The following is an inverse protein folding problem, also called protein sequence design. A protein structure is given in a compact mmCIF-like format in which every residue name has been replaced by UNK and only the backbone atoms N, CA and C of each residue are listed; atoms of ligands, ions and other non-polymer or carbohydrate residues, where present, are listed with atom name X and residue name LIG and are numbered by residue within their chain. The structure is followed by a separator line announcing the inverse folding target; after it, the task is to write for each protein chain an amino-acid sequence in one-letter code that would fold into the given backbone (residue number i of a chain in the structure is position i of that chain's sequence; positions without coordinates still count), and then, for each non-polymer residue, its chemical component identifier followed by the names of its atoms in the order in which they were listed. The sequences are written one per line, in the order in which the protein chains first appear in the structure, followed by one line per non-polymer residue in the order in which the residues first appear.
data_IF_015186307828
#
_entry.id   IF_015186307828
#
_cell.length_a   1.000
_cell.length_b   1.000
_cell.length_c   1.000
_cell.angle_alpha   90.00
_cell.angle_beta   90.00
_cell.angle_gamma   90.00
#
_symmetry.space_group_name_H-M   'P 1'
#
loop_
_entity.id
_entity.type
_entity.pdbx_description
1 polymer ?
#
# COMPACT_ATOMS: atom_id res chain seq x y z
N UNK A 1 -16.26 1.59 19.59
CA UNK A 1 -17.34 0.19 20.05
C UNK A 1 -18.74 0.62 21.09
N UNK A 2 -19.37 1.19 19.78
CA UNK A 2 -20.54 0.83 19.26
C UNK A 2 -21.44 -0.37 19.14
N UNK A 3 -20.61 -1.32 18.85
CA UNK A 3 -21.28 -2.88 18.85
C UNK A 3 -21.41 -3.04 20.02
N UNK A 4 -20.69 -3.14 21.03
CA UNK A 4 -20.68 -3.24 22.99
C UNK A 4 -22.07 -2.68 23.55
N UNK A 5 -22.65 -1.41 22.74
CA UNK A 5 -23.35 -0.96 23.96
C UNK A 5 -25.36 -1.32 23.93
N UNK A 6 -25.53 -2.37 23.55
CA UNK A 6 -26.99 -2.70 22.91
C UNK A 6 -27.88 -3.85 23.23
N UNK A 7 -28.48 -4.73 23.83
CA UNK A 7 -28.91 -6.32 23.55
C UNK A 7 -27.60 -6.76 23.76
N UNK A 8 -27.28 -7.80 22.57
CA UNK A 8 -26.02 -8.16 22.74
C UNK A 8 -25.07 -7.96 23.26
N UNK A 9 -24.11 -6.61 23.18
CA UNK A 9 -23.57 -5.88 23.59
C UNK A 9 -23.27 -5.66 25.34
N UNK A 10 -24.17 -5.80 25.81
CA UNK A 10 -24.52 -6.08 27.02
C UNK A 10 -24.34 -7.06 27.18
N UNK A 11 -24.43 -8.11 27.01
CA UNK A 11 -24.02 -9.53 27.06
C UNK A 11 -22.44 -10.06 27.14
N UNK A 12 -21.91 -10.00 25.90
CA UNK A 12 -20.42 -9.44 25.83
C UNK A 12 -20.02 -8.66 27.27
N UNK A 13 -20.21 -7.58 27.09
CA UNK A 13 -19.79 -6.77 28.30
C UNK A 13 -19.80 -7.20 29.40
N UNK A 14 -21.37 -7.84 29.74
CA UNK A 14 -21.23 -8.68 31.37
C UNK A 14 -20.52 -9.68 31.46
N UNK A 15 -19.74 -10.67 30.39
CA UNK A 15 -19.34 -11.90 29.95
C UNK A 15 -17.54 -10.70 30.09
N UNK A 16 -17.40 -9.99 29.69
CA UNK A 16 -15.95 -9.31 29.63
C UNK A 16 -15.76 -8.78 31.50
N UNK A 17 -16.60 -8.57 32.18
CA UNK A 17 -16.37 -7.89 33.40
C UNK A 17 -16.69 -8.71 34.21
N UNK A 18 -17.66 -10.00 34.43
CA UNK A 18 -17.26 -11.11 34.93
C UNK A 18 -16.40 -11.83 34.96
N UNK A 19 -15.22 -11.83 33.61
CA UNK A 19 -13.85 -12.82 33.27
C UNK A 19 -13.37 -11.58 34.03
N UNK A 20 -13.13 -10.43 33.40
CA UNK A 20 -12.16 -9.15 34.50
C UNK A 20 -11.85 -9.65 36.10
N UNK A 21 -12.98 -9.46 36.47
CA UNK A 21 -13.72 -9.68 37.92
C UNK A 21 -12.28 -11.18 38.50
N UNK A 22 -12.21 -12.24 37.71
CA UNK A 22 -11.71 -13.29 37.98
C UNK A 22 -10.18 -13.20 37.47
N UNK A 23 -9.58 -12.72 36.33
CA UNK A 23 -8.35 -12.91 36.14
C UNK A 23 -7.71 -11.42 36.81
N UNK A 24 -8.13 -10.14 37.39
CA UNK A 24 -7.41 -9.10 37.65
C UNK A 24 -6.33 -9.07 38.31
N UNK A 25 -5.80 -10.49 38.91
CA UNK A 25 -5.13 -10.79 39.48
C UNK A 25 -3.74 -11.29 38.90
N UNK A 26 -3.77 -12.12 37.85
CA UNK A 26 -2.87 -12.21 37.00
C UNK A 26 -2.26 -11.18 36.26
N UNK A 27 -0.80 -11.51 36.12
CA UNK A 27 0.14 -10.87 35.04
C UNK A 27 -0.67 -10.58 33.64
N UNK A 28 -0.94 -11.63 32.72
CA UNK A 28 -1.16 -11.74 31.68
C UNK A 28 -3.31 -12.09 31.58
N UNK A 29 -3.84 -10.57 31.37
CA UNK A 29 -5.25 -10.95 31.11
C UNK A 29 -5.86 -10.97 30.15
N UNK A 30 -5.01 -10.52 28.93
CA UNK A 30 -5.92 -9.72 27.64
C UNK A 30 -6.53 -10.97 26.81
N UNK A 31 -5.87 -12.20 26.64
CA UNK A 31 -6.68 -13.46 26.01
C UNK A 31 -7.50 -13.84 26.42
N UNK A 32 -7.75 -13.81 27.99
CA UNK A 32 -8.95 -14.26 28.44
C UNK A 32 -9.90 -13.75 27.96
N UNK A 33 -9.88 -12.00 28.42
CA UNK A 33 -10.62 -10.95 27.68
C UNK A 33 -11.30 -10.79 26.42
N UNK A 34 -10.12 -11.05 25.67
CA UNK A 34 -10.73 -11.12 24.09
C UNK A 34 -10.83 -12.17 23.84
N UNK A 35 -11.33 -13.23 24.41
CA UNK A 35 -11.82 -14.76 24.43
C UNK A 35 -13.54 -13.94 24.66
N UNK A 36 -13.97 -13.53 26.01
CA UNK A 36 -14.78 -13.30 26.17
C UNK A 36 -15.62 -11.71 25.89
N UNK A 37 -14.66 -11.32 24.92
CA UNK A 37 -15.26 -10.19 24.21
C UNK A 37 -15.99 -11.03 22.79
N UNK A 38 -14.97 -11.74 22.41
CA UNK A 38 -15.20 -12.50 20.78
C UNK A 38 -14.33 -11.69 19.90
N UNK A 39 -13.84 -10.48 20.22
CA UNK A 39 -13.33 -9.93 19.91
C UNK A 39 -11.21 -9.46 20.21
N UNK A 40 -10.63 -8.99 19.23
CA UNK A 40 -9.15 -8.89 19.39
C UNK A 40 -9.14 -7.49 20.74
N UNK A 41 -10.18 -7.10 20.64
CA UNK A 41 -10.10 -6.02 21.84
C UNK A 41 -11.45 -6.39 22.51
N UNK A 42 -11.01 -5.65 24.10
CA UNK A 42 -12.45 -5.66 24.97
C UNK A 42 -12.41 -4.40 26.00
N UNK A 43 -13.29 -3.90 26.42
CA UNK A 43 -13.96 -2.75 27.88
C UNK A 43 -14.04 -3.09 29.10
N UNK A 44 -13.40 -3.02 30.18
CA UNK A 44 -13.49 -2.95 31.40
C UNK A 44 -13.93 -2.18 32.18
N UNK A 45 -14.49 -0.80 31.66
CA UNK A 45 -15.20 0.41 32.10
C UNK A 45 -16.25 0.05 32.83
N UNK A 46 -17.36 0.40 33.69
CA UNK A 46 -18.26 0.25 34.55
C UNK A 46 -19.67 0.69 33.22
N UNK A 47 -19.17 1.73 32.39
CA UNK A 47 -20.07 2.81 32.42
C UNK A 47 -20.38 1.93 30.60
N UNK A 48 -21.82 2.10 30.05
CA UNK A 48 -22.18 2.24 28.84
C UNK A 48 -22.76 3.31 28.71
N UNK A 49 -23.05 3.22 27.05
CA UNK A 49 -23.93 4.51 26.41
C UNK A 49 -25.43 5.50 27.33
N UNK A 50 -25.84 3.89 27.89
CA UNK A 50 -26.77 4.06 28.35
C UNK A 50 -26.70 4.44 30.00
N UNK A 51 -25.93 4.53 30.45
CA UNK A 51 -25.51 4.88 31.76
C UNK A 51 -24.47 6.28 31.52
N UNK A 52 -23.86 6.87 31.01
CA UNK A 52 -23.09 7.69 30.28
C UNK A 52 -24.00 8.85 30.61
N UNK A 53 -25.38 8.47 29.73
CA UNK A 53 -26.26 9.83 29.60
C UNK A 53 -27.21 9.72 30.87
N UNK A 54 -27.10 8.94 31.15
CA UNK A 54 -27.98 9.04 32.94
C UNK A 54 -27.65 9.82 34.00
N UNK A 55 -26.00 10.72 33.19
CA UNK A 55 -25.13 11.28 34.51
C UNK A 55 -24.55 12.11 33.78
N UNK A 56 -25.78 13.24 33.04
CA UNK A 56 -24.96 14.16 32.31
C UNK A 56 -23.90 15.22 32.71
N UNK A 57 -24.37 15.73 34.77
CA UNK A 57 -23.27 16.35 34.98
C UNK A 57 -22.06 15.72 35.25
N UNK A 58 -21.36 14.43 35.15
CA UNK A 58 -20.54 13.67 34.92
C UNK A 58 -19.86 13.63 33.82
N UNK A 59 -20.41 14.04 32.64
CA UNK A 59 -20.36 13.10 31.25
C UNK A 59 -19.11 12.90 30.77
N UNK A 60 -18.10 14.18 30.97
CA UNK A 60 -16.61 13.92 30.34
C UNK A 60 -15.79 12.93 31.43
N UNK A 61 -15.76 13.18 32.52
CA UNK A 61 -15.21 12.09 33.60
C UNK A 61 -15.75 11.01 33.22
N UNK A 62 -16.93 10.59 33.14
CA UNK A 62 -17.67 8.95 33.07
C UNK A 62 -17.56 8.84 31.47
N UNK A 63 -17.41 9.21 30.33
CA UNK A 63 -16.70 8.88 28.98
C UNK A 63 -15.01 8.40 29.13
N UNK A 64 -14.58 9.51 29.95
CA UNK A 64 -13.34 9.65 30.01
C UNK A 64 -12.57 8.28 30.71
N UNK A 65 -13.32 7.79 31.52
CA UNK A 65 -13.15 6.38 32.50
C UNK A 65 -13.82 5.09 31.40
N UNK A 66 -14.62 5.59 30.40
CA UNK A 66 -15.63 4.47 29.56
C UNK A 66 -14.48 4.02 28.40
N UNK A 67 -13.25 5.18 28.00
CA UNK A 67 -12.37 5.10 27.01
C UNK A 67 -11.01 4.45 27.56
N UNK A 68 -10.52 4.55 28.89
CA UNK A 68 -9.69 4.45 29.73
C UNK A 68 -9.97 2.72 29.90
N UNK A 69 -10.92 2.29 30.00
CA UNK A 69 -11.19 1.15 30.27
C UNK A 69 -11.10 -0.31 28.99
N UNK A 70 -10.87 0.36 28.18
CA UNK A 70 -10.05 -0.29 26.53
C UNK A 70 -8.91 -0.96 26.86
N UNK A 71 -9.07 -2.22 26.29
CA UNK A 71 -7.38 -2.85 25.90
C UNK A 71 -5.84 -1.91 25.04
N UNK A 72 -5.23 -2.27 25.76
CA UNK A 72 -3.73 -1.42 25.12
C UNK A 72 -3.98 -1.36 23.86
N UNK A 73 -4.52 -1.71 22.64
CA UNK A 73 -4.26 -2.14 21.25
C UNK A 73 -5.57 -0.95 20.89
N UNK A 74 -6.83 -0.85 21.63
CA UNK A 74 -7.67 0.45 21.20
C UNK A 74 -7.13 1.66 21.60
N UNK A 75 -6.63 1.36 22.91
CA UNK A 75 -6.31 2.43 23.39
C UNK A 75 -5.18 3.08 23.16
N UNK A 76 -4.10 2.84 21.89
CA UNK A 76 -3.03 3.03 21.31
C UNK A 76 -3.83 3.83 19.56
N UNK A 77 -4.86 3.16 18.86
CA UNK A 77 -5.46 3.83 18.44
C UNK A 77 -6.00 4.98 18.76
N UNK A 78 -7.32 4.96 19.98
CA UNK A 78 -7.65 6.80 20.28
C UNK A 78 -6.55 7.50 20.39
N UNK A 79 -5.40 6.99 20.94
CA UNK A 79 -3.75 8.16 21.31
C UNK A 79 -3.75 8.67 19.85
N UNK A 80 -3.59 7.70 18.50
CA UNK A 80 -2.99 8.07 17.93
C UNK A 80 -4.34 8.90 16.61
N UNK A 81 -5.68 8.90 17.57
CA UNK A 81 -6.59 9.77 16.47
C UNK A 81 -6.80 11.16 17.47
N UNK A 82 -5.88 11.22 18.44
CA UNK A 82 -5.58 12.55 19.23
C UNK A 82 -7.27 12.90 19.84
N UNK A 83 -7.55 11.72 20.39
CA UNK A 83 -9.23 11.45 20.92
C UNK A 83 -9.38 12.61 21.84
N UNK A 84 -7.84 12.57 22.75
CA UNK A 84 -8.24 13.68 24.06
C UNK A 84 -8.72 14.87 23.32
N UNK A 85 -7.64 15.70 22.73
CA UNK A 85 -8.32 16.80 22.58
C UNK A 85 -9.82 16.67 21.60
N UNK A 86 -10.00 16.05 20.72
CA UNK A 86 -11.34 15.84 20.51
C UNK A 86 -12.38 15.99 21.37
N UNK A 87 -12.27 15.15 22.63
CA UNK A 87 -13.09 15.19 23.63
C UNK A 87 -13.42 16.85 24.39
N UNK A 88 -12.01 16.98 24.78
CA UNK A 88 -11.92 18.67 24.92
C UNK A 88 -12.64 19.62 24.57
N UNK A 89 -12.68 19.77 22.84
CA UNK A 89 -13.59 20.52 21.95
C UNK A 89 -14.99 20.60 22.13
N UNK A 90 -15.13 18.89 22.36
CA UNK A 90 -16.51 18.33 22.87
C UNK A 90 -17.44 19.36 24.05
N UNK A 91 -16.24 19.23 24.51
CA UNK A 91 -16.62 20.19 26.22
C UNK A 91 -17.09 20.96 26.27
N UNK A 92 -15.52 21.72 25.36
CA UNK A 92 -16.09 23.21 25.33
C UNK A 92 -16.96 23.95 24.40
N UNK A 93 -17.49 23.11 23.32
CA UNK A 93 -18.64 23.19 22.38
C UNK A 93 -19.88 22.47 23.25
N UNK A 94 -19.94 22.11 24.51
CA UNK A 94 -21.16 21.21 24.59
C UNK A 94 -21.66 20.13 24.15
N UNK A 95 -21.00 19.84 23.07
CA UNK A 95 -21.73 18.97 21.88
C UNK A 95 -21.64 17.07 22.74
N UNK A 96 -20.48 17.42 23.33
CA UNK A 96 -20.59 15.82 24.17
C UNK A 96 -21.67 14.86 24.19
N UNK A 97 -22.44 15.96 25.27
CA UNK A 97 -23.12 15.01 25.42
C UNK A 97 -24.31 14.04 24.29
N UNK A 98 -24.80 15.16 23.46
CA UNK A 98 -25.37 15.27 22.29
C UNK A 98 -24.87 14.15 21.31
N UNK A 99 -23.70 14.04 20.82
CA UNK A 99 -22.72 13.03 20.20
C UNK A 99 -22.80 11.57 20.55
N UNK A 100 -23.01 11.94 21.88
CA UNK A 100 -23.06 10.05 22.88
C UNK A 100 -24.62 10.32 22.94
N UNK A 101 -25.37 10.79 22.64
CA UNK A 101 -26.79 10.48 22.66
C UNK A 101 -27.25 10.17 21.03
N UNK A 102 -26.31 10.55 19.95
CA UNK A 102 -27.35 10.39 18.65
C UNK A 102 -26.25 9.05 18.59
N UNK A 103 -24.93 9.02 18.83
CA UNK A 103 -24.70 7.59 18.39
C UNK A 103 -25.54 6.11 19.94
N UNK A 104 -25.74 6.96 20.73
CA UNK A 104 -26.43 5.60 21.36
C UNK A 104 -28.25 5.55 21.20
N UNK A 105 -28.47 5.82 19.93
CA UNK A 105 -29.94 6.59 19.73
C UNK A 105 -29.95 4.68 18.07
N UNK A 106 -30.92 4.34 17.97
CA UNK A 106 -31.23 3.70 17.18
C UNK A 106 -30.99 4.02 14.91
N UNK A 107 -30.79 5.17 15.39
CA UNK A 107 -29.85 5.96 13.80
C UNK A 107 -28.43 5.12 13.90
N UNK A 108 -27.93 5.34 14.98
CA UNK A 108 -26.68 5.58 15.34
C UNK A 108 -25.92 3.78 15.77
N UNK A 109 -26.89 3.17 16.07
CA UNK A 109 -26.22 1.83 16.42
C UNK A 109 -26.07 0.74 15.31
N UNK A 110 -24.62 0.78 15.59
CA UNK A 110 -23.58 -0.15 14.64
C UNK A 110 -23.21 -1.27 14.89
N UNK A 111 -24.44 -2.16 16.08
CA UNK A 111 -24.18 -3.46 16.68
C UNK A 111 -24.36 -4.60 15.66
N UNK A 112 -23.48 -5.54 15.98
CA UNK A 112 -23.28 -6.90 14.75
C UNK A 112 -24.57 -7.78 14.86
N UNK A 113 -25.57 -7.50 15.48
CA UNK A 113 -27.13 -8.12 14.89
C UNK A 113 -28.11 -7.14 13.76
N UNK A 114 -27.03 -5.65 13.68
CA UNK A 114 -27.78 -5.24 12.57
C UNK A 114 -26.74 -4.90 11.57
N UNK A 115 -25.48 -5.03 11.67
CA UNK A 115 -24.24 -4.44 10.84
C UNK A 115 -23.34 -5.30 10.93
N UNK A 116 -23.17 -6.20 9.62
CA UNK A 116 -21.80 -7.43 9.64
C UNK A 116 -20.32 -6.89 9.73
N UNK A 117 -19.34 -7.11 10.34
CA UNK A 117 -18.07 -6.37 10.13
C UNK A 117 -17.75 -6.34 9.14
N UNK A 118 -18.30 -6.74 7.49
CA UNK A 118 -18.11 -6.02 6.23
C UNK A 118 -18.75 -5.24 6.10
N UNK A 119 -19.51 -5.16 6.08
CA UNK A 119 -20.85 -3.87 5.96
C UNK A 119 -19.83 -2.41 7.21
N UNK A 120 -19.20 -2.94 8.02
CA UNK A 120 -19.05 -1.90 8.81
C UNK A 120 -17.73 -1.27 8.11
N UNK A 121 -16.71 -2.15 7.22
CA UNK A 121 -15.49 -1.60 6.62
C UNK A 121 -15.91 -0.77 5.71
N UNK A 122 -17.35 -1.03 5.02
CA UNK A 122 -17.41 -0.19 3.62
C UNK A 122 -18.18 1.40 4.47
N UNK A 123 -19.03 1.14 5.68
CA UNK A 123 -19.09 2.59 6.05
C UNK A 123 -18.17 3.47 6.53
N UNK A 124 -16.77 2.37 7.22
CA UNK A 124 -15.75 3.53 7.36
C UNK A 124 -14.68 3.48 6.15
N UNK A 125 -15.02 2.81 5.30
CA UNK A 125 -13.85 3.27 3.94
C UNK A 125 -14.86 4.66 3.22
N UNK A 126 -16.68 4.50 3.51
CA UNK A 126 -16.91 5.54 3.04
C UNK A 126 -16.93 7.04 3.53
N UNK A 127 -16.72 7.00 4.93
CA UNK A 127 -16.35 7.62 6.19
C UNK A 127 -14.75 8.51 5.72
N UNK A 128 -13.74 7.80 5.89
CA UNK A 128 -12.32 7.98 5.02
C UNK A 128 -12.70 8.58 3.60
N UNK A 129 -13.28 8.14 2.99
CA UNK A 129 -13.52 8.62 1.50
C UNK A 129 -13.95 10.19 1.24
N UNK A 130 -15.39 10.58 2.15
CA UNK A 130 -15.65 11.89 2.42
C UNK A 130 -14.57 12.94 3.34
N UNK A 131 -13.71 11.78 4.16
CA UNK A 131 -13.42 12.67 4.75
C UNK A 131 -11.94 13.20 4.22
N UNK A 132 -11.36 12.71 3.13
CA UNK A 132 -10.02 12.83 1.76
C UNK A 132 -11.00 13.83 0.87
N UNK A 133 -12.41 13.82 0.68
CA UNK A 133 -12.73 14.90 -0.01
C UNK A 133 -13.48 16.03 0.78
N UNK A 134 -13.28 16.41 1.79
CA UNK A 134 -13.39 17.38 3.00
C UNK A 134 -11.89 17.76 3.33
N UNK A 135 -11.11 17.51 3.67
CA UNK A 135 -10.02 18.45 4.04
C UNK A 135 -8.43 18.61 3.26
N UNK A 136 -8.76 18.05 1.52
CA UNK A 136 -8.06 18.79 0.90
C UNK A 136 -7.23 17.59 0.19
N UNK A 137 -5.71 17.92 -0.28
CA UNK A 137 -4.75 16.81 -1.14
C UNK A 137 -3.93 16.19 -0.49
N UNK A 138 -3.99 16.29 1.30
CA UNK A 138 -2.92 15.45 1.82
C UNK A 138 -4.12 14.61 2.17
N UNK A 139 -5.34 14.14 2.00
CA UNK A 139 -6.04 13.21 2.47
C UNK A 139 -6.48 12.42 1.69
N UNK A 140 -6.71 12.54 0.60
CA UNK A 140 -6.95 11.93 -0.68
C UNK A 140 -5.44 11.26 -1.61
N UNK A 141 -4.29 11.58 -1.02
CA UNK A 141 -3.07 10.80 -1.22
C UNK A 141 -3.22 9.36 -0.96
N UNK A 142 -4.05 8.96 0.77
CA UNK A 142 -3.99 7.92 1.04
C UNK A 142 -4.96 6.86 0.43
N UNK A 143 -5.32 6.95 -0.66
CA UNK A 143 -6.80 6.25 -1.07
C UNK A 143 -6.33 5.61 -2.12
N UNK A 144 -6.77 4.40 -2.76
CA UNK A 144 -6.38 3.52 -3.39
C UNK A 144 -7.79 3.08 -4.07
N UNK A 145 -8.26 3.29 -5.08
CA UNK A 145 -10.10 2.61 -5.60
C UNK A 145 -10.16 1.33 -5.57
N UNK A 146 -11.43 1.24 -5.00
CA UNK A 146 -11.33 -0.61 -5.41
C UNK A 146 -11.22 -1.36 -6.93
N UNK A 147 -11.26 -0.21 -7.87
CA UNK A 147 -11.58 -0.88 -9.09
C UNK A 147 -9.88 -1.20 -9.30
N UNK A 148 -9.03 -0.31 -8.96
CA UNK A 148 -7.53 -0.69 -9.20
C UNK A 148 -7.12 -2.11 -8.26
N UNK A 149 -7.52 -1.97 -7.16
CA UNK A 149 -7.06 -3.09 -6.37
C UNK A 149 -7.55 -4.61 -6.54
N UNK A 150 -8.42 -4.38 -6.96
CA UNK A 150 -9.07 -5.23 -7.57
C UNK A 150 -8.22 -6.28 -8.78
N UNK A 151 -8.18 -5.49 -9.39
CA UNK A 151 -6.98 -5.57 -10.82
C UNK A 151 -5.29 -6.22 -10.08
N UNK A 152 -5.30 -5.13 -9.61
CA UNK A 152 -3.54 -5.76 -8.60
C UNK A 152 -3.80 -7.16 -8.08
N UNK A 153 -4.92 -7.30 -7.27
CA UNK A 153 -5.78 -8.58 -6.72
C UNK A 153 -5.56 -9.75 -7.51
N UNK A 154 -5.82 -9.45 -8.92
CA UNK A 154 -6.40 -10.54 -9.86
C UNK A 154 -5.17 -11.02 -10.73
N UNK A 155 -4.61 -9.74 -10.95
CA UNK A 155 -2.73 -9.99 -11.28
C UNK A 155 -1.86 -10.99 -10.46
N UNK A 156 -1.93 -10.59 -9.27
CA UNK A 156 -1.53 -11.18 -7.80
C UNK A 156 -1.73 -12.61 -8.14
N UNK A 157 -3.09 -12.76 -8.02
CA UNK A 157 -3.47 -14.37 -7.61
C UNK A 157 -3.86 -15.03 -9.31
N UNK A 158 -3.44 -14.60 -10.36
CA UNK A 158 -3.80 -15.05 -11.77
C UNK A 158 -2.99 -16.51 -12.03
N UNK A 159 -1.88 -16.63 -11.22
CA UNK A 159 -1.11 -18.25 -11.32
C UNK A 159 -1.00 -18.50 -9.71
N UNK A 160 -2.07 -18.15 -8.53
CA UNK A 160 -1.64 -18.40 -7.13
C UNK A 160 -1.90 -19.95 -6.90
N UNK A 161 -1.19 -21.02 -6.14
CA UNK A 161 -1.86 -22.02 -5.88
C UNK A 161 -2.71 -21.67 -4.31
N UNK A 162 -4.45 -21.82 -5.22
CA UNK A 162 -5.01 -22.14 -4.23
C UNK A 162 -5.65 -23.12 -3.19
N UNK A 163 -4.65 -24.16 -3.63
CA UNK A 163 -5.01 -25.09 -2.75
C UNK A 163 -3.70 -25.11 -1.35
N UNK A 164 -3.23 -23.89 -1.16
CA UNK A 164 -2.95 -24.29 0.12
C UNK A 164 -3.37 -23.35 1.39
N UNK A 165 -2.80 -23.63 2.60
CA UNK A 165 -4.33 -23.63 3.91
C UNK A 165 -3.83 -21.60 4.37
N UNK A 166 -3.20 -21.25 4.00
CA UNK A 166 -2.71 -20.12 4.31
C UNK A 166 -1.76 -19.15 3.15
N UNK A 167 -1.88 -18.07 3.36
CA UNK A 167 -1.48 -17.20 2.75
C UNK A 167 -0.88 -15.54 3.19
N UNK A 168 0.46 -15.25 3.24
CA UNK A 168 0.09 -13.76 3.92
C UNK A 168 0.59 -12.73 2.84
N UNK A 169 0.02 -11.32 3.00
CA UNK A 169 0.32 -10.29 2.58
C UNK A 169 0.47 -9.16 3.15
N UNK A 170 1.06 -8.30 2.37
CA UNK A 170 2.22 -7.21 3.05
C UNK A 170 1.52 -5.82 2.35
N UNK A 171 1.28 -4.52 2.73
CA UNK A 171 1.37 -3.56 2.29
C UNK A 171 2.12 -2.33 3.68
N UNK A 172 3.42 -2.06 2.37
CA UNK A 172 4.51 -1.25 3.27
C UNK A 172 4.10 0.37 2.82
N UNK A 173 3.19 0.39 2.72
CA UNK A 173 2.34 2.12 2.73
C UNK A 173 0.95 2.03 2.81
N UNK A 174 0.47 1.19 3.78
CA UNK A 174 -0.80 0.37 3.76
C UNK A 174 -1.93 1.37 3.69
N UNK A 175 -1.81 2.87 4.37
CA UNK A 175 -2.71 3.81 4.28
C UNK A 175 -3.78 3.67 5.23
N UNK A 176 -5.24 3.21 5.12
CA UNK A 176 -6.40 2.77 5.42
C UNK A 176 -6.30 1.44 5.53
N UNK A 177 -5.09 0.48 4.88
CA UNK A 177 -5.56 -1.11 4.63
C UNK A 177 -6.07 -1.33 4.05
N UNK A 178 -6.83 -0.69 3.18
CA UNK A 178 -8.06 -0.93 2.01
C UNK A 178 -7.54 -2.30 1.18
N UNK A 179 -5.91 -1.90 1.04
CA UNK A 179 -5.96 -2.87 -0.30
C UNK A 179 -5.13 -4.44 0.54
N UNK A 180 -5.33 -4.09 1.64
CA UNK A 180 -5.24 -5.81 2.17
C UNK A 180 -6.60 -6.20 2.43
N UNK A 181 -7.42 -5.32 3.00
CA UNK A 181 -8.64 -5.93 3.14
C UNK A 181 -9.59 -6.51 1.79
N UNK A 182 -9.16 -5.83 0.79
CA UNK A 182 -9.98 -5.86 -0.78
C UNK A 182 -9.13 -7.51 -0.56
N UNK A 183 -7.63 -7.62 -0.77
CA UNK A 183 -7.14 -8.71 -1.41
C UNK A 183 -7.67 -9.80 -0.26
N UNK A 184 -7.70 -9.55 0.65
CA UNK A 184 -7.93 -10.90 1.25
C UNK A 184 -9.69 -11.29 1.47
N UNK A 185 -10.59 -10.24 1.12
CA UNK A 185 -12.21 -11.10 0.53
C UNK A 185 -11.76 -11.34 -0.27
N UNK A 186 -11.49 -10.89 -1.88
CA UNK A 186 -10.63 -11.58 -3.10
C UNK A 186 -10.30 -13.09 -2.60
N UNK A 187 -9.30 -13.19 -2.08
CA UNK A 187 -8.68 -14.46 -1.81
C UNK A 187 -9.75 -15.75 -1.03
N UNK A 188 -10.42 -15.13 -0.17
CA UNK A 188 -11.77 -15.67 0.15
C UNK A 188 -12.83 -15.87 -0.45
N UNK A 189 -13.44 -15.46 -1.56
CA UNK A 189 -14.35 -15.51 -2.54
C UNK A 189 -13.40 -16.67 -3.52
N UNK A 190 -12.22 -16.91 -3.63
CA UNK A 190 -11.63 -18.06 -4.65
C UNK A 190 -11.71 -18.96 -3.98
N UNK A 191 -11.58 -19.17 -2.94
CA UNK A 191 -11.25 -20.50 -1.43
C UNK A 191 -11.30 -19.68 0.11
N UNK A 192 -12.47 -20.17 1.09
CA UNK A 192 -12.71 -19.59 1.95
C UNK A 192 -11.92 -20.07 2.91
N UNK A 193 -11.19 -21.67 2.67
CA UNK A 193 -10.32 -22.51 3.56
C UNK A 193 -9.17 -21.76 3.90
N UNK A 194 -8.48 -20.96 2.82
CA UNK A 194 -7.54 -20.08 3.07
C UNK A 194 -7.27 -19.50 4.06
N UNK A 195 -6.72 -19.30 5.35
CA UNK A 195 -6.03 -18.33 5.85
C UNK A 195 -5.28 -17.63 5.51
N UNK A 196 -5.69 -16.17 5.70
CA UNK A 196 -4.87 -15.45 4.80
C UNK A 196 -4.40 -14.12 6.37
N UNK A 197 -2.85 -13.33 6.13
CA UNK A 197 -2.79 -12.86 7.31
C UNK A 197 -2.22 -12.34 6.97
N UNK A 198 -2.67 -10.75 7.08
CA UNK A 198 -2.16 -9.32 6.32
C UNK A 198 -1.47 -8.40 7.53
N UNK A 199 -0.50 -7.51 6.80
CA UNK A 199 0.74 -6.79 7.71
C UNK A 199 0.75 -5.99 6.70
N UNK A 200 0.62 -5.16 7.63
CA UNK A 200 1.25 -3.57 7.35
C UNK A 200 2.06 -2.31 7.86
N UNK A 201 2.33 -1.60 6.87
CA UNK A 201 3.13 -0.31 8.09
C UNK A 201 2.69 1.26 7.28
N UNK A 202 2.89 2.12 8.09
CA UNK A 202 2.28 3.18 8.20
C UNK A 202 2.99 4.29 8.99
N UNK A 203 3.47 5.56 8.21
CA UNK A 203 3.76 6.14 8.94
C UNK A 203 2.88 7.49 9.19
N UNK A 204 1.75 7.66 8.69
CA UNK A 204 0.94 8.82 9.19
C UNK A 204 -0.20 8.19 10.52
N UNK A 205 0.15 8.82 11.69
CA UNK A 205 -0.53 8.80 12.66
C UNK A 205 -2.23 7.84 12.68
N UNK A 206 -3.12 8.94 12.17
CA UNK A 206 -4.45 8.79 11.78
C UNK A 206 -4.59 7.89 10.80
N UNK A 207 -3.90 7.71 9.82
CA UNK A 207 -4.12 6.62 8.82
C UNK A 207 -3.92 5.47 9.36
N UNK A 208 -2.90 5.41 9.72
CA UNK A 208 -2.22 4.16 10.79
C UNK A 208 -3.81 3.94 12.11
N UNK A 209 -4.13 4.71 12.55
CA UNK A 209 -5.04 4.41 13.52
C UNK A 209 -5.89 3.87 12.98
N UNK A 210 -6.94 4.50 11.66
CA UNK A 210 -7.84 3.32 10.90
C UNK A 210 -7.56 2.31 10.48
N UNK A 211 -6.28 2.18 10.04
CA UNK A 211 -5.52 1.13 9.38
C UNK A 211 -6.07 -0.21 10.17
N UNK A 212 -5.58 0.13 11.50
CA UNK A 212 -5.41 -0.84 12.96
C UNK A 212 -6.92 -1.28 13.61
N UNK A 213 -8.07 0.42 13.37
CA UNK A 213 -9.22 -0.23 14.05
C UNK A 213 -9.78 -0.87 12.90
N UNK A 214 -9.54 -0.88 11.70
CA UNK A 214 -10.79 -2.22 10.25
C UNK A 214 -9.93 -3.05 10.94
N UNK A 215 -8.53 -3.74 10.83
CA UNK A 215 -8.36 -4.65 10.98
C UNK A 215 -8.82 -5.56 12.92
N UNK A 216 -9.14 -4.83 13.45
CA UNK A 216 -9.42 -4.67 15.13
C UNK A 216 -11.51 -5.79 14.69
N UNK A 217 -11.56 -4.01 13.92
CA UNK A 217 -13.27 -4.56 13.31
C UNK A 217 -13.84 -5.88 12.55
N UNK A 218 -12.67 -6.20 11.93
CA UNK A 218 -12.75 -7.41 10.66
C UNK A 218 -12.17 -8.43 11.84
N UNK A 219 -11.80 -9.05 13.23
CA UNK A 219 -11.19 -9.73 13.79
C UNK A 219 -9.77 -10.45 13.71
N UNK A 220 -9.17 -9.58 12.51
CA UNK A 220 -7.64 -9.42 12.40
C UNK A 220 -6.53 -9.40 13.53
N UNK A 221 -5.46 -9.27 13.44
CA UNK A 221 -4.49 -9.55 14.50
C UNK A 221 -4.19 -7.75 14.04
N UNK A 222 -4.72 -6.68 15.31
CA UNK A 222 -4.11 -5.86 14.88
C UNK A 222 -2.68 -5.59 14.95
N UNK A 223 -1.33 -6.50 15.67
CA UNK A 223 -0.71 -6.19 15.80
C UNK A 223 0.72 -6.49 14.63
N UNK A 224 0.01 -6.90 13.64
CA UNK A 224 0.74 -6.74 11.98
C UNK A 224 0.24 -5.64 11.14
N UNK A 225 -0.47 -4.87 11.86
CA UNK A 225 -0.41 -3.38 11.48
C UNK A 225 0.73 -2.68 12.44
N UNK A 226 1.76 -2.31 11.63
CA UNK A 226 2.68 -1.37 12.46
C UNK A 226 2.91 0.05 12.58
N UNK A 227 3.23 1.26 13.31
CA UNK A 227 3.19 2.40 12.78
C UNK A 227 4.58 2.57 12.78
N UNK A 228 5.05 3.11 11.76
CA UNK A 228 6.75 4.06 11.73
C UNK A 228 7.30 4.06 9.96
N UNK A 229 8.18 4.68 10.07
CA UNK A 229 8.32 4.65 7.87
C UNK A 229 9.01 3.45 7.40
N UNK A 230 8.46 3.54 6.51
CA UNK A 230 9.21 2.49 5.78
C UNK A 230 10.25 2.10 5.20
N UNK A 231 11.16 3.28 5.14
CA UNK A 231 12.48 3.53 4.22
C UNK A 231 13.26 3.44 5.26
N UNK A 232 13.07 4.69 6.87
CA UNK A 232 13.48 4.82 7.82
C UNK A 232 14.13 4.13 8.93
N UNK A 233 12.42 2.85 9.16
CA UNK A 233 12.12 2.39 10.50
C UNK A 233 10.99 0.90 9.68
N UNK A 234 12.31 0.55 9.61
CA UNK A 234 11.65 -1.18 9.18
C UNK A 234 11.44 -1.93 10.40
N UNK A 235 9.99 -1.91 10.23
CA UNK A 235 9.12 -2.30 10.92
C UNK A 235 8.87 -3.95 11.23
N UNK A 236 9.63 -4.67 9.79
CA UNK A 236 9.10 -6.22 9.77
C UNK A 236 10.70 -6.19 9.68
N UNK A 237 11.65 -6.38 10.14
CA UNK A 237 13.42 -7.09 10.27
C UNK A 237 12.87 -8.52 10.29
N UNK A 238 13.51 -9.23 8.94
CA UNK A 238 13.53 -10.67 8.81
C UNK A 238 12.22 -11.43 8.31
N UNK A 239 11.37 -10.52 8.33
CA UNK A 239 10.19 -10.89 7.65
C UNK A 239 9.79 -11.33 6.13
N UNK A 240 9.84 -12.29 5.49
CA UNK A 240 9.11 -12.35 4.18
C UNK A 240 7.53 -12.97 3.58
N UNK A 241 7.07 -12.25 2.96
CA UNK A 241 5.90 -12.35 2.48
C UNK A 241 5.12 -13.17 1.15
N UNK A 242 4.58 -13.67 0.90
CA UNK A 242 3.97 -14.32 -0.19
C UNK A 242 3.71 -13.26 -1.19
N UNK A 243 2.63 -12.63 -0.94
CA UNK A 243 2.17 -11.59 -1.69
C UNK A 243 2.49 -9.58 -1.04
N UNK A 244 2.70 -8.99 -1.83
CA UNK A 244 3.01 -8.04 -1.52
C UNK A 244 1.95 -7.16 -2.53
N UNK A 245 1.34 -6.19 -2.25
CA UNK A 245 0.32 -4.93 -2.75
C UNK A 245 0.58 -3.75 -2.19
N UNK A 246 1.04 -2.55 -2.76
CA UNK A 246 1.00 -1.79 -2.70
C UNK A 246 1.06 -0.67 -3.61
N UNK A 247 0.67 0.79 -3.19
CA UNK A 247 0.47 1.81 -3.69
C UNK A 247 1.38 2.96 -3.27
N UNK A 248 2.42 3.03 -2.66
CA UNK A 248 3.61 4.17 -2.20
C UNK A 248 3.15 5.31 -2.63
N UNK A 249 3.71 6.44 -2.15
CA UNK A 249 3.84 7.60 -2.51
C UNK A 249 4.73 7.95 -3.77
N UNK A 250 4.26 8.74 -4.53
CA UNK A 250 4.85 8.99 -5.79
C UNK A 250 5.27 10.47 -5.52
N UNK A 251 6.50 10.47 -6.24
CA UNK A 251 7.22 11.99 -6.85
C UNK A 251 7.19 12.48 -4.98
N UNK A 252 7.73 11.64 -4.29
CA UNK A 252 8.33 12.35 -3.03
C UNK A 252 9.70 12.06 -2.23
N UNK A 253 9.89 13.56 -2.02
CA UNK A 253 11.87 13.28 -1.66
C UNK A 253 11.55 12.46 -0.34
N UNK A 254 13.16 11.69 -0.25
CA UNK A 254 13.17 10.87 1.08
C UNK A 254 14.44 11.89 1.82
N UNK A 255 14.79 12.70 1.34
CA UNK A 255 15.86 14.16 2.33
C UNK A 255 16.16 13.46 3.27
N UNK A 256 14.59 13.65 4.10
CA UNK A 256 14.31 12.69 5.74
C UNK A 256 14.88 11.89 5.78
N UNK A 257 14.75 11.01 5.23
CA UNK A 257 15.03 9.37 5.59
C UNK A 257 16.59 9.14 5.24
N UNK A 258 16.70 10.20 3.99
CA UNK A 258 18.36 10.19 3.45
C UNK A 258 19.62 9.27 4.68
N UNK A 259 19.64 9.94 5.78
CA UNK A 259 20.30 9.24 6.63
C UNK A 259 20.63 7.57 6.67
N UNK A 260 19.24 6.71 7.15
CA UNK A 260 18.68 6.20 7.56
C UNK A 260 19.11 5.11 6.61
N UNK A 261 18.38 5.69 5.25
CA UNK A 261 18.85 4.71 4.24
C UNK A 261 20.14 4.41 3.15
N UNK A 262 21.12 5.55 3.84
CA UNK A 262 22.71 5.86 3.09
C UNK A 262 23.08 4.68 4.19
N UNK A 263 22.63 4.84 5.24
CA UNK A 263 23.39 4.06 5.95
C UNK A 263 23.69 2.47 5.97
N UNK A 264 21.88 2.60 5.22
CA UNK A 264 21.43 1.06 5.18
C UNK A 264 22.14 0.38 3.97
N UNK A 265 22.52 0.80 2.91
CA UNK A 265 22.75 1.04 1.66
C UNK A 265 24.40 0.23 1.71
N UNK A 266 24.96 1.17 2.64
CA UNK A 266 26.70 0.51 2.81
C UNK A 266 26.36 -0.88 3.73
N UNK A 267 25.12 -1.53 4.14
CA UNK A 267 25.33 -2.88 4.70
C UNK A 267 25.59 -3.97 3.36
N UNK A 268 25.66 -3.96 1.94
CA UNK A 268 25.90 -4.94 1.35
C UNK A 268 24.83 -5.73 0.88
N UNK A 269 24.64 -6.99 0.87
CA UNK A 269 23.56 -7.43 0.73
C UNK A 269 22.83 -7.91 1.71
N UNK A 270 23.17 -7.53 2.88
CA UNK A 270 22.11 -7.70 3.94
C UNK A 270 21.22 -5.87 4.27
N UNK A 271 21.69 -4.92 3.06
CA UNK A 271 21.07 -3.77 3.21
C UNK A 271 19.84 -3.98 2.08
N UNK A 272 18.35 -3.62 2.39
CA UNK A 272 17.45 -3.36 1.72
C UNK A 272 18.07 -2.71 0.18
N UNK A 273 18.64 -1.50 0.30
CA UNK A 273 18.90 -0.94 -0.45
C UNK A 273 20.75 -0.66 -1.70
N UNK A 274 21.02 -1.48 -0.93
CA UNK A 274 22.34 -1.80 -1.30
C UNK A 274 22.52 -1.87 -2.88
N UNK A 275 21.51 -2.46 -4.15
CA UNK A 275 21.59 -1.86 -5.05
C UNK A 275 21.59 -0.90 -5.90
N UNK A 276 21.21 0.24 -4.97
CA UNK A 276 21.55 1.48 -5.68
C UNK A 276 20.62 2.89 -4.56
N UNK A 277 20.96 3.60 -5.04
CA UNK A 277 19.66 4.78 -4.66
C UNK A 277 19.57 6.23 -5.47
N UNK A 278 17.57 6.42 -5.63
CA UNK A 278 17.57 7.18 -6.60
C UNK A 278 17.97 8.59 -6.15
N UNK A 279 17.76 9.33 -6.82
CA UNK A 279 17.69 11.12 -6.91
C UNK A 279 16.75 11.17 -5.22
N UNK A 280 17.32 11.73 -4.42
CA UNK A 280 16.72 12.45 -2.98
C UNK A 280 15.42 12.78 -3.49
N UNK A 281 14.55 13.69 -4.53
CA UNK A 281 13.41 13.97 -5.21
C UNK A 281 12.31 12.93 -5.66
N UNK A 282 13.15 12.18 -5.72
CA UNK A 282 12.12 10.90 -6.03
C UNK A 282 12.61 9.55 -5.37
N UNK A 283 11.82 9.08 -4.06
CA UNK A 283 12.14 7.78 -3.55
C UNK A 283 11.25 6.22 -4.28
N UNK A 284 10.60 6.52 -4.84
CA UNK A 284 9.74 5.34 -5.40
C UNK A 284 10.31 4.28 -5.65
N UNK A 285 11.84 3.98 -5.87
CA UNK A 285 12.21 2.50 -6.37
C UNK A 285 13.21 1.86 -4.77
N UNK A 286 13.61 3.11 -3.78
CA UNK A 286 12.90 2.76 -2.58
C UNK A 286 12.21 2.04 -2.09
N UNK A 287 10.86 2.00 -2.09
CA UNK A 287 10.19 0.78 -1.98
C UNK A 287 9.91 -0.35 -3.07
N UNK A 288 10.29 -0.30 -3.88
CA UNK A 288 10.61 -1.46 -4.95
C UNK A 288 11.44 -2.30 -4.55
N UNK A 289 12.57 -1.72 -3.74
CA UNK A 289 13.67 -2.61 -3.69
C UNK A 289 13.65 -2.87 -2.19
N UNK A 290 12.58 -2.56 -0.94
CA UNK A 290 12.10 -2.70 0.17
C UNK A 290 11.32 -4.16 -0.12
N UNK A 291 10.24 -3.70 -0.57
CA UNK A 291 9.78 -4.96 -1.44
C UNK A 291 10.55 -6.29 -1.76
N UNK A 292 11.08 -6.17 -3.03
CA UNK A 292 12.25 -7.36 -3.49
C UNK A 292 12.71 -7.49 -1.65
N UNK A 293 13.25 -7.00 -0.96
CA UNK A 293 14.12 -7.65 -0.07
C UNK A 293 12.99 -8.54 1.38
N UNK A 294 11.31 -7.98 1.20
CA UNK A 294 10.30 -8.54 2.17
C UNK A 294 9.68 -9.52 1.03
N UNK A 295 10.10 -10.20 -0.05
CA UNK A 295 9.06 -10.78 -1.58
C UNK A 295 10.09 -12.01 -0.96
N UNK A 296 8.86 -13.23 -0.61
CA UNK A 296 9.59 -14.95 -0.45
C UNK A 296 10.24 -15.10 -1.55
N UNK A 297 10.84 -16.12 -1.72
CA UNK A 297 11.57 -16.90 -3.10
C UNK A 297 10.52 -17.49 -3.74
N UNK A 298 8.99 -17.71 -3.11
CA UNK A 298 8.04 -17.59 -4.15
C UNK A 298 6.91 -16.68 -4.52
N UNK A 299 7.87 -15.49 -3.97
CA UNK A 299 6.42 -14.14 -3.72
C UNK A 299 6.16 -13.51 -4.86
N UNK A 300 5.10 -13.14 -5.36
CA UNK A 300 4.68 -12.30 -6.25
C UNK A 300 4.44 -10.84 -5.78
N UNK A 301 4.53 -9.69 -6.05
CA UNK A 301 4.59 -8.57 -6.11
C UNK A 301 3.69 -7.19 -7.07
N UNK A 302 3.13 -6.72 -6.39
CA UNK A 302 2.08 -5.50 -7.40
C UNK A 302 2.50 -4.45 -6.89
N UNK A 303 2.74 -3.71 -7.50
CA UNK A 303 3.51 -2.09 -6.88
C UNK A 303 3.03 -1.16 -7.92
N UNK A 304 2.61 0.08 -7.75
CA UNK A 304 2.13 1.18 -8.31
C UNK A 304 3.22 2.02 -8.21
N UNK A 305 3.75 2.57 -9.29
CA UNK A 305 3.96 3.62 -9.78
C UNK A 305 4.28 4.77 -10.68
N UNK A 306 4.90 6.00 -10.87
CA UNK A 306 4.69 6.73 -12.18
C UNK A 306 5.52 6.46 -13.31
N UNK A 307 5.98 7.05 -13.94
CA UNK A 307 6.73 6.87 -15.63
C UNK A 307 8.29 7.14 -15.07
N UNK A 308 8.31 7.80 -13.91
CA UNK A 308 10.16 8.36 -13.61
C UNK A 308 10.72 7.07 -13.58
N UNK A 309 10.58 6.16 -12.37
CA UNK A 309 11.43 4.61 -12.42
C UNK A 309 11.82 4.17 -13.76
N UNK A 310 10.65 4.53 -14.62
CA UNK A 310 11.21 3.55 -16.51
C UNK A 310 12.56 4.32 -17.03
N UNK A 311 12.55 5.34 -17.03
CA UNK A 311 13.90 6.33 -17.99
C UNK A 311 14.62 7.32 -16.73
N UNK A 312 14.55 6.99 -15.72
CA UNK A 312 15.30 8.31 -15.02
C UNK A 312 16.61 7.58 -14.48
N UNK A 313 18.07 8.43 -14.42
CA UNK A 313 19.21 8.32 -14.24
C UNK A 313 19.61 8.11 -15.70
N UNK A 314 21.29 8.38 -16.05
CA UNK A 314 22.00 7.57 -16.55
C UNK A 314 22.73 6.21 -16.55
N UNK A 315 22.96 5.37 -17.30
CA UNK A 315 23.76 4.25 -17.19
C UNK A 315 25.31 4.61 -15.90
N UNK A 316 25.14 3.65 -15.04
CA UNK A 316 25.64 3.28 -13.94
C UNK A 316 24.88 4.62 -12.78
N UNK A 317 24.54 5.07 -12.76
CA UNK A 317 23.41 5.90 -11.88
C UNK A 317 22.87 5.04 -10.98
N UNK A 318 22.53 5.49 -9.48
CA UNK A 318 21.68 4.62 -8.77
C UNK A 318 20.62 4.42 -9.52
N UNK A 319 19.62 4.47 -10.01
CA UNK A 319 18.40 4.60 -10.51
C UNK A 319 18.21 3.15 -11.96
N UNK A 320 19.63 3.48 -12.49
CA UNK A 320 19.86 2.47 -13.49
C UNK A 320 20.21 1.11 -13.00
N UNK A 321 21.17 1.38 -12.03
CA UNK A 321 21.34 0.18 -11.07
C UNK A 321 20.50 -0.75 -11.13
N UNK A 322 19.65 0.06 -9.61
CA UNK A 322 18.32 -0.65 -9.29
C UNK A 322 17.26 -1.65 -10.68
N UNK A 323 17.00 -0.79 -11.16
CA UNK A 323 16.97 -1.80 -12.88
C UNK A 323 17.47 -2.69 -13.47
N UNK A 324 18.68 -2.61 -13.79
CA UNK A 324 19.98 -3.69 -13.77
C UNK A 324 19.50 -4.96 -12.84
N UNK A 325 19.69 -4.52 -11.40
CA UNK A 325 19.69 -5.49 -10.16
C UNK A 325 18.19 -6.10 -10.24
N UNK A 326 17.27 -5.53 -10.88
CA UNK A 326 15.79 -6.26 -11.09
C UNK A 326 16.27 -7.13 -12.19
N UNK A 327 16.45 -6.64 -13.61
CA UNK A 327 16.34 -7.56 -14.12
C UNK A 327 17.60 -8.51 -14.54
N UNK A 328 18.34 -8.47 -14.34
CA UNK A 328 19.28 -9.24 -13.96
C UNK A 328 18.91 -10.62 -12.80
N UNK A 329 18.42 -10.23 -11.84
CA UNK A 329 17.98 -11.25 -10.92
C UNK A 329 16.39 -11.87 -11.38
N UNK A 330 16.41 -11.33 -13.11
CA UNK A 330 14.50 -12.00 -13.88
C UNK A 330 13.61 -12.18 -12.93
N UNK A 331 13.28 -10.56 -12.02
CA UNK A 331 12.39 -10.44 -11.59
C UNK A 331 11.12 -9.40 -11.59
N UNK A 332 11.05 -8.73 -12.98
CA UNK A 332 10.52 -7.72 -13.44
C UNK A 332 9.31 -9.07 -14.14
N UNK A 333 8.25 -9.53 -14.04
CA UNK A 333 7.29 -9.99 -14.79
C UNK A 333 6.81 -9.37 -16.02
N UNK A 334 5.94 -8.35 -15.58
CA UNK A 334 4.71 -7.73 -16.01
C UNK A 334 5.07 -5.47 -15.68
N UNK A 335 5.05 -4.76 -16.92
CA UNK A 335 4.79 -3.80 -16.47
C UNK A 335 3.37 -3.16 -17.27
N UNK A 336 2.03 -2.83 -16.29
CA UNK A 336 0.85 -2.50 -17.24
C UNK A 336 0.87 -0.92 -17.04
N UNK A 337 0.17 -0.18 -18.34
CA UNK A 337 0.45 0.91 -18.02
C UNK A 337 -1.53 1.47 -18.36
N UNK A 338 -1.24 2.07 -16.72
CA UNK A 338 -2.81 2.55 -16.63
C UNK A 338 -3.27 3.83 -17.55
N UNK A 339 -4.76 4.06 -18.07
CA UNK A 339 -4.92 5.58 -18.44
C UNK A 339 -4.27 6.68 -17.47
N UNK A 340 -4.24 7.74 -17.65
CA UNK A 340 -4.87 8.99 -16.85
C UNK A 340 -5.51 9.19 -15.87
N UNK A 341 -5.97 10.34 -14.98
CA UNK A 341 -6.86 10.08 -14.29
C UNK A 341 -7.88 9.03 -13.33
N UNK A 342 -6.82 7.69 -13.56
CA UNK A 342 -7.14 6.89 -12.80
C UNK A 342 -7.20 7.01 -10.85
N UNK A 343 -6.36 7.86 -10.50
CA UNK A 343 -5.95 8.14 -8.89
C UNK A 343 -6.77 9.69 -8.48
N UNK A 344 -7.24 9.67 -7.64
CA UNK A 344 -8.01 10.94 -6.87
C UNK A 344 -7.23 11.80 -6.29
N UNK A 345 -5.64 11.80 -6.54
CA UNK A 345 -4.58 12.52 -6.02
C UNK A 345 -3.77 13.31 -7.39
N UNK A 346 -3.85 12.54 -8.68
CA UNK A 346 -3.11 12.49 -9.62
C UNK A 346 -3.55 12.29 -10.98
N UNK A 347 -3.30 12.62 -11.97
CA UNK A 347 -4.21 12.98 -12.66
C UNK A 347 -2.87 12.37 -14.15
N UNK A 348 -1.67 11.91 -13.84
CA UNK A 348 -0.82 11.85 -14.57
C UNK A 348 -0.54 10.06 -14.61
N UNK A 349 -0.12 9.70 -15.94
CA UNK A 349 -0.05 7.99 -16.17
C UNK A 349 0.59 7.26 -15.14
N UNK A 350 -0.06 6.31 -14.62
CA UNK A 350 0.87 5.33 -13.66
C UNK A 350 0.90 4.07 -14.40
N UNK A 351 1.93 3.42 -13.75
CA UNK A 351 1.87 1.63 -13.92
C UNK A 351 2.14 0.82 -12.72
N UNK A 352 1.34 -0.14 -13.17
CA UNK A 352 1.73 -1.53 -12.12
C UNK A 352 2.86 -2.15 -12.55
N UNK A 353 3.83 -2.38 -11.54
CA UNK A 353 4.90 -3.39 -11.85
C UNK A 353 4.71 -4.43 -11.36
N UNK A 354 4.38 -5.43 -12.28
CA UNK A 354 4.29 -6.80 -11.18
C UNK A 354 5.99 -7.81 -11.24
N UNK A 355 6.14 -8.24 -9.75
CA UNK A 355 7.46 -8.15 -9.97
C UNK A 355 7.30 -10.01 -9.13
N UNK A 356 8.15 -10.72 -9.66
CA UNK A 356 8.31 -12.34 -8.98
C UNK A 356 9.55 -12.47 -8.96
N UNK A 357 9.97 -13.50 -7.67
CA UNK A 357 10.99 -14.34 -7.78
C UNK A 357 11.29 -15.97 -8.05
N UNK A 358 9.21 -15.99 -8.41
CA UNK A 358 9.59 -17.52 -9.21
C UNK A 358 8.49 -17.52 -10.14
N UNK A 359 9.05 -16.70 -11.33
CA UNK A 359 8.32 -17.00 -12.92
C UNK A 359 8.35 -18.11 -13.62
N UNK A 360 7.05 -18.59 -13.82
CA UNK A 360 7.12 -19.76 -14.59
C UNK A 360 7.94 -19.82 -15.74
N UNK A 361 8.32 -20.96 -16.11
CA UNK A 361 9.30 -21.31 -17.56
C UNK A 361 8.89 -20.38 -18.69
N UNK A 362 8.08 -20.37 -19.27
CA UNK A 362 7.53 -19.76 -20.05
C UNK A 362 7.76 -18.07 -19.93
N UNK A 363 8.12 -17.49 -18.93
CA UNK A 363 7.91 -16.34 -18.52
C UNK A 363 9.58 -15.58 -18.15
N UNK A 364 10.24 -16.81 -17.55
CA UNK A 364 11.57 -16.68 -17.72
C UNK A 364 12.54 -15.77 -18.76
N UNK A 365 13.36 -15.37 -18.15
CA UNK A 365 14.00 -14.64 -18.82
C UNK A 365 13.44 -13.31 -19.69
N UNK A 366 12.21 -13.12 -19.72
CA UNK A 366 11.28 -12.23 -20.41
C UNK A 366 10.78 -11.52 -19.15
N UNK A 367 10.12 -10.08 -20.20
CA UNK A 367 9.26 -9.32 -19.95
C UNK A 367 7.95 -8.55 -19.88
N UNK A 368 7.09 -8.76 -19.75
CA UNK A 368 5.66 -8.43 -20.63
C UNK A 368 5.14 -6.99 -20.28
N UNK A 369 5.45 -6.03 -21.36
CA UNK A 369 4.43 -4.75 -21.22
C UNK A 369 2.99 -4.96 -22.00
N UNK A 370 2.08 -4.24 -20.97
CA UNK A 370 1.09 -4.13 -21.38
C UNK A 370 0.16 -2.83 -21.76
N UNK A 371 0.10 -2.09 -22.69
CA UNK A 371 -0.63 -0.62 -22.57
C UNK A 371 -1.86 -0.42 -22.48
N UNK A 372 -2.10 -0.44 -21.29
CA UNK A 372 -3.83 -0.33 -21.23
C UNK A 372 -4.02 0.82 -20.85
N UNK A 373 -3.49 1.97 -21.59
CA UNK A 373 -4.25 3.67 -21.60
C UNK A 373 -5.30 3.78 -22.23
N UNK A 374 -5.72 3.02 -22.70
CA UNK A 374 -7.23 2.79 -23.30
C UNK A 374 -8.38 1.92 -22.96
N UNK A 375 -7.62 1.23 -21.52
CA UNK A 375 -8.82 0.06 -21.21
C UNK A 375 -9.24 0.57 -19.96
N UNK A 376 -10.44 1.84 -20.14
CA UNK A 376 -10.88 2.20 -19.08
C UNK A 376 -12.45 2.69 -19.74
N UNK A 377 -13.63 2.79 -18.47
CA UNK A 377 -14.50 3.98 -18.88
C UNK A 377 -14.66 5.13 -18.23
N UNK A 378 -15.00 6.16 -18.70
CA UNK A 378 -15.38 7.27 -18.07
C UNK A 378 -16.30 7.77 -16.77
N UNK A 379 -16.02 8.49 -15.61
CA UNK A 379 -16.91 8.54 -14.77
C UNK A 379 -17.90 9.43 -15.22
N UNK A 380 -19.74 9.03 -14.58
CA UNK A 380 -20.07 10.53 -14.54
C UNK A 380 -20.24 11.41 -13.63
N UNK A 381 -19.66 11.24 -12.35
CA UNK A 381 -19.06 12.18 -11.78
C UNK A 381 -17.41 11.77 -10.94
N UNK A 382 -16.43 12.87 -11.11
CA UNK A 382 -15.00 13.00 -10.79
C UNK A 382 -15.24 13.16 -9.05
N UNK A 383 -14.25 12.26 -8.41
CA UNK A 383 -13.77 12.08 -7.45
C UNK A 383 -12.31 12.62 -7.14
N UNK A 384 -12.07 14.13 -6.53
CA UNK A 384 -10.82 14.60 -6.61
C UNK A 384 -10.42 14.64 -8.31
N UNK A 385 -8.96 14.24 -8.67
CA UNK A 385 -8.70 14.17 -9.91
C UNK A 385 -8.95 12.95 -10.63
N UNK A 386 -9.62 11.54 -10.19
CA UNK A 386 -10.02 10.66 -10.69
C UNK A 386 -11.16 10.60 -11.79
N UNK A 387 -11.23 10.61 -12.92
CA UNK A 387 -12.18 10.36 -13.90
C UNK A 387 -12.81 9.56 -14.55
N UNK A 388 -11.95 8.25 -14.44
CA UNK A 388 -12.18 7.00 -15.02
C UNK A 388 -11.58 6.20 -14.55
N UNK A 389 -12.31 4.99 -14.20
CA UNK A 389 -12.49 3.52 -13.67
C UNK A 389 -12.18 2.47 -14.49
N UNK A 390 -11.37 1.12 -13.37
CA UNK A 390 -11.77 0.15 -14.22
C UNK A 390 -12.66 -0.98 -14.02
N UNK A 391 -13.35 -0.69 -15.01
CA UNK A 391 -14.54 -2.01 -15.17
C UNK A 391 -14.02 -3.24 -15.16
N UNK A 392 -15.17 -3.98 -14.54
CA UNK A 392 -15.39 -5.81 -14.71
C UNK A 392 -14.67 -6.02 -16.10
N UNK A 393 -14.99 -5.34 -17.04
CA UNK A 393 -14.58 -5.17 -18.53
C UNK A 393 -12.79 -5.23 -18.48
N UNK A 394 -12.80 -3.94 -18.66
CA UNK A 394 -11.26 -3.56 -18.09
C UNK A 394 -10.17 -4.24 -17.17
N UNK A 395 -10.96 -4.86 -16.75
CA UNK A 395 -9.95 -5.66 -15.63
C UNK A 395 -9.75 -7.14 -16.05
N UNK A 396 -11.18 -7.76 -16.41
CA UNK A 396 -11.03 -9.08 -17.34
C UNK A 396 -9.94 -8.97 -18.83
N UNK A 397 -10.02 -8.02 -19.70
CA UNK A 397 -9.19 -7.94 -20.71
C UNK A 397 -7.70 -7.84 -20.55
N UNK A 398 -7.23 -7.08 -19.47
CA UNK A 398 -5.68 -6.90 -18.48
C UNK A 398 -5.35 -8.10 -17.89
N UNK A 399 -6.19 -8.73 -16.85
CA UNK A 399 -5.92 -9.98 -16.43
C UNK A 399 -5.85 -11.40 -17.45
N UNK A 400 -6.82 -11.26 -18.80
CA UNK A 400 -6.05 -12.23 -20.20
C UNK A 400 -5.17 -12.00 -20.89
N UNK A 401 -4.92 -10.23 -20.98
CA UNK A 401 -3.44 -10.15 -21.48
C UNK A 401 -2.61 -10.55 -20.81
N UNK A 402 -2.42 -10.61 -19.42
CA UNK A 402 -1.13 -10.87 -18.61
C UNK A 402 -1.27 -12.61 -18.66
N UNK A 403 -2.22 -12.72 -18.56
CA UNK A 403 -1.87 -14.79 -18.50
C UNK A 403 -2.41 -15.61 -19.53
N UNK A 404 -2.24 -14.49 -20.81
CA UNK A 404 -2.17 -15.05 -22.00
C UNK A 404 -0.59 -15.16 -22.35
N UNK A 405 0.21 -14.25 -22.27
CA UNK A 405 1.56 -13.98 -22.26
C UNK A 405 1.69 -13.90 -23.92
N UNK A 406 1.38 -13.06 -24.58
CA UNK A 406 1.23 -13.33 -25.55
C UNK A 406 1.98 -12.01 -26.74
N UNK A 407 2.68 -12.06 -27.52
CA UNK A 407 3.82 -11.01 -28.12
C UNK A 407 2.07 -10.34 -29.20
N UNK A 408 2.26 -9.36 -29.05
CA UNK A 408 1.69 -8.51 -29.95
C UNK A 408 0.52 -8.55 -30.30
N UNK A 409 -0.33 -9.24 -29.37
CA UNK A 409 -2.07 -9.25 -29.10
C UNK A 409 -2.87 -8.00 -28.57
N UNK A 410 -3.53 -7.59 -29.13
CA UNK A 410 -4.73 -6.62 -28.62
C UNK A 410 -5.53 -7.64 -28.15
N UNK A 411 -6.30 -7.21 -26.71
CA UNK A 411 -7.09 -7.77 -26.43
C UNK A 411 -8.43 -6.51 -26.21
N UNK A 412 -10.13 -6.50 -26.52
CA UNK A 412 -10.62 -5.68 -27.04
C UNK A 412 -11.05 -5.29 -28.18
N UNK A 413 -11.61 -4.34 -28.24
CA UNK A 413 -11.87 -3.41 -29.72
C UNK A 413 -11.17 -2.32 -29.77
N UNK A 414 -10.40 -1.95 -30.84
CA UNK A 414 -9.41 -0.71 -30.95
C UNK A 414 -9.91 0.60 -31.52
N UNK A 415 -11.24 0.45 -31.71
CA UNK A 415 -12.37 1.42 -31.52
C UNK A 415 -12.99 2.12 -30.17
N UNK A 416 -12.72 1.05 -28.95
CA UNK A 416 -12.92 1.36 -27.70
C UNK A 416 -12.56 1.48 -26.72
N UNK A 417 -12.68 -0.09 -26.18
CA UNK A 417 -11.91 -0.45 -25.02
C UNK A 417 -11.49 -1.84 -25.43
N UNK A 418 -9.61 -1.08 -25.30
CA UNK A 418 -8.37 -2.46 -25.65
C UNK A 418 -7.05 -2.14 -24.56
N UNK A 419 -6.70 -3.01 -24.50
CA UNK A 419 -5.35 -3.44 -23.86
C UNK A 419 -4.37 -3.89 -25.04
N UNK A 420 -3.20 -3.75 -25.55
CA UNK A 420 -2.20 -4.32 -26.06
C UNK A 420 -1.11 -5.15 -25.34
N UNK A 421 -0.98 -6.16 -25.59
CA UNK A 421 0.66 -6.87 -24.97
C UNK A 421 1.32 -7.42 -25.74
N UNK A 422 2.52 -6.73 -25.44
CA UNK A 422 4.30 -7.09 -25.86
C UNK A 422 4.91 -7.69 -25.25
N UNK A 423 6.02 -8.79 -25.59
CA UNK A 423 6.83 -9.17 -24.78
C UNK A 423 8.48 -9.13 -25.01
N UNK A 424 9.22 -8.63 -24.27
CA UNK A 424 10.59 -9.15 -24.39
C UNK A 424 11.46 -9.65 -23.73
N UNK A 425 12.58 -10.04 -24.56
CA UNK A 425 13.74 -10.55 -23.56
C UNK A 425 14.01 -9.59 -22.72
N UNK A 426 14.41 -10.04 -21.57
CA UNK A 426 15.29 -9.25 -20.69
C UNK A 426 16.15 -8.40 -20.97
N UNK A 427 17.09 -9.42 -22.03
CA UNK A 427 18.39 -8.52 -22.06
C UNK A 427 17.85 -7.74 -22.90
N UNK A 428 16.86 -7.16 -23.66
CA UNK A 428 16.55 -6.19 -24.41
C UNK A 428 16.73 -4.83 -23.79
N UNK A 429 16.59 -4.78 -22.94
CA UNK A 429 16.34 -3.49 -21.69
C UNK A 429 17.77 -2.91 -21.24
N UNK A 430 18.57 -4.15 -21.43
CA UNK A 430 20.45 -3.53 -21.32
C UNK A 430 20.78 -3.08 -22.56
N UNK A 431 21.53 -1.70 -22.09
CA UNK A 431 22.85 -1.25 -22.84
C UNK A 431 23.66 -0.63 -22.18
N UNK A 432 24.30 -0.55 -23.38
CA UNK A 432 25.72 0.28 -23.02
C UNK A 432 25.80 2.16 -23.19
N UNK A 433 26.36 2.82 -22.75
CA UNK A 433 26.19 4.37 -23.27
C UNK A 433 27.54 4.36 -23.41
N UNK A 434 27.75 5.01 -25.14
CA UNK A 434 29.03 5.62 -25.56
C UNK A 434 29.28 7.13 -25.62
N UNK A 435 29.83 6.92 -25.14
CA UNK A 435 30.34 8.73 -25.40
C UNK A 435 31.95 8.83 -26.52
N UNK A 436 31.00 8.94 -27.63
CA UNK A 436 32.34 9.58 -28.51
C UNK A 436 32.88 11.05 -28.37
N UNK A 437 34.07 11.10 -28.37
CA UNK A 437 34.64 12.95 -28.40
C UNK A 437 35.36 12.45 -29.45
N UNK A 438 35.51 13.77 -29.90
CA UNK A 438 36.32 13.93 -31.18
C UNK A 438 36.96 15.03 -30.47
N UNK A 439 38.60 15.09 -30.69
CA UNK A 439 39.72 16.05 -30.73
C UNK A 439 39.27 17.07 -31.19
N UNK A 440 39.80 18.57 -30.23
CA UNK A 440 40.04 19.91 -30.86
C UNK A 440 41.39 19.59 -31.72
N UNK A 441 40.82 20.46 -33.02
CA UNK A 441 41.97 20.51 -33.88
C UNK A 441 42.22 22.71 -33.95
N UNK A 442 43.49 22.59 -34.27
CA UNK A 442 44.01 23.96 -34.63
C UNK A 442 43.82 24.57 -35.62
N UNK A 443 44.58 25.66 -36.53
CA UNK A 443 43.67 25.80 -37.59
C UNK A 443 43.93 25.42 -39.08
N UNK A 444 45.44 24.57 -38.83
CA UNK A 444 46.51 24.04 -39.41
C UNK A 444 45.49 22.47 -39.64
N UNK A 445 44.53 22.24 -38.80
CA UNK A 445 44.04 20.79 -38.76
C UNK A 445 44.58 19.55 -38.19
N UNK A 446 45.25 19.87 -37.23
CA UNK A 446 46.62 19.20 -36.28
C UNK A 446 45.64 19.11 -34.78
N UNK A 447 45.70 17.73 -34.42
CA UNK A 447 45.03 17.34 -32.94
C UNK A 447 45.45 18.02 -32.14
N UNK A 448 44.77 18.86 -31.09
CA UNK A 448 45.80 19.63 -30.13
C UNK A 448 45.75 18.63 -29.04
N UNK A 449 47.13 18.51 -28.69
CA UNK A 449 47.53 17.56 -27.18
C UNK A 449 47.64 18.03 -26.11
N UNK A 450 47.39 18.11 -24.81
CA UNK A 450 47.45 18.40 -23.73
C UNK A 450 48.33 17.21 -22.70
N UNK A 451 49.11 17.22 -22.32
CA UNK A 451 49.93 16.45 -21.61
C UNK A 451 49.60 15.04 -22.86
N UNK A 452 50.43 15.02 -23.99
CA UNK A 452 50.19 14.00 -24.47
C UNK A 452 49.10 13.22 -25.33
N UNK A 453 48.15 13.84 -24.43
CA UNK A 453 46.73 13.24 -24.74
C UNK A 453 45.72 14.86 -25.38
N UNK A 454 45.15 13.53 -26.66
CA UNK A 454 44.22 14.84 -27.49
C UNK A 454 43.08 15.13 -26.64
N UNK A 455 43.04 17.05 -26.87
CA UNK A 455 42.54 17.77 -25.98
C UNK A 455 40.69 17.32 -26.68
N UNK A 456 39.44 16.99 -25.67
CA UNK A 456 38.49 16.86 -26.34
C UNK A 456 37.86 17.86 -26.79
N UNK A 457 36.92 18.00 -27.96
CA UNK A 457 35.97 18.93 -28.52
C UNK A 457 34.38 18.88 -27.56
N UNK A 458 34.33 19.54 -26.72
CA UNK A 458 33.03 19.40 -26.35
C UNK A 458 31.92 19.70 -26.89
N UNK A 459 31.88 20.66 -28.08
CA UNK A 459 30.95 21.05 -28.68
C UNK A 459 30.46 20.59 -29.90
N UNK A 460 31.42 18.68 -30.38
CA UNK A 460 31.18 17.69 -30.80
C UNK A 460 31.09 16.50 -30.57
N UNK A 461 30.96 16.57 -29.21
CA UNK A 461 30.61 15.68 -28.20
C UNK A 461 29.17 14.77 -28.72
N UNK A 462 29.12 13.71 -29.04
CA UNK A 462 27.66 13.06 -29.53
C UNK A 462 27.76 11.97 -28.56
N UNK A 463 26.67 12.09 -27.60
CA UNK A 463 25.93 10.93 -27.19
C UNK A 463 24.78 9.85 -27.03
N UNK A 464 25.34 8.92 -27.60
CA UNK A 464 24.09 8.04 -28.19
C UNK A 464 24.19 6.85 -26.82
N UNK A 465 22.91 5.92 -26.84
CA UNK A 465 22.67 5.02 -26.14
C UNK A 465 22.72 3.62 -27.52
N UNK A 466 23.93 2.81 -26.93
CA UNK A 466 24.40 1.59 -28.26
C UNK A 466 23.54 0.66 -27.81
N UNK A 467 22.75 -0.31 -28.10
CA UNK A 467 22.10 -1.49 -27.88
C UNK A 467 23.25 -2.23 -28.77
N UNK A 468 24.11 -2.57 -27.73
CA UNK A 468 24.75 -4.08 -28.23
C UNK A 468 23.99 -5.09 -28.15
N UNK A 469 24.39 -5.57 -29.53
CA UNK A 469 23.30 -7.38 -29.22
C UNK A 469 23.94 -7.92 -29.60
N UNK A 470 24.62 -8.41 -28.27
CA UNK A 470 25.90 -9.61 -28.02
C UNK A 470 25.44 -10.77 -28.55
N UNK A 471 25.77 -10.94 -29.87
CA UNK A 471 25.18 -12.71 -30.24
C UNK A 471 26.22 -13.67 -29.74
#
# INVERSE_FOLDING_TARGET
DLRMSRGLGDVYKRQVLDTYEKVKKLQVIDGFLQKASGYQFYNTSRFTFETLLADPDNIESNFRDYLSGFSANAQDVLAKFDFDNIIKRMVESNTLYLVIKEFGSEKGYLGPDKISAVDCGYIFEDLVRRFSESFGEEAGAHFTSRDIIYLMTDLLLSEADLDTSSMTVYDMAMGTSQMLSCMEERIHELNSDIEVTCFGQEFNPSTFAIAKADMMIRGGDPNNMRFGDTLSEDQFPGFTFQYIISNPPFGIDWKREQKAVEAEATRGEMGRFAPGLPKISDGQQLFVLNGLAKLANKGKMAIIQNGSPLFSGDAGSGPSNIRQYILENDWLDCIIQLSTDMFMNTGISTYIWVLSKDKPAHRAGKVQLIDASHCFEPRRKSIGTKRNDITDVCRELIVTAYGEFANGKVYGDKNGIYCESKVFESVEFGYNKIVVERPQRDEAGNVILKRGKPVPDTSLRDTENCLLYTS
#
